data_IF_096244185835
#
_entry.id   IF_096244185835
#
_cell.length_a   1.000
_cell.length_b   1.000
_cell.length_c   1.000
_cell.angle_alpha   90.00
_cell.angle_beta   90.00
_cell.angle_gamma   90.00
#
_symmetry.space_group_name_H-M   'P 1'
#
loop_
_entity.id
_entity.type
_entity.pdbx_description
1 polymer ?
#
# COMPACT_ATOMS: atom_id res chain seq x y z
N UNK A 1 25.33 -3.24 -15.03
CA UNK A 1 24.63 -2.40 -16.12
C UNK A 1 25.45 -1.25 -16.47
N UNK A 2 24.76 -1.08 -17.53
CA UNK A 2 25.29 0.57 -17.72
C UNK A 2 24.45 1.56 -17.33
N UNK A 3 24.78 1.97 -16.13
CA UNK A 3 24.40 3.07 -15.40
C UNK A 3 24.92 4.52 -16.40
N UNK A 4 23.28 5.46 -16.31
CA UNK A 4 24.08 6.66 -16.87
C UNK A 4 24.84 7.05 -16.20
N UNK A 5 26.32 7.07 -17.35
CA UNK A 5 27.24 8.18 -16.44
C UNK A 5 26.89 9.09 -15.30
N UNK A 6 26.05 10.43 -15.34
CA UNK A 6 25.81 11.10 -14.69
C UNK A 6 25.17 10.96 -13.78
N UNK A 7 24.63 9.69 -13.70
CA UNK A 7 23.51 8.96 -12.17
C UNK A 7 24.42 8.25 -11.83
N UNK A 8 25.31 7.83 -12.32
CA UNK A 8 26.55 7.36 -11.25
C UNK A 8 27.10 8.29 -10.80
N UNK A 9 27.57 9.60 -10.80
CA UNK A 9 28.45 10.68 -10.23
C UNK A 9 28.32 11.60 -9.08
N UNK A 10 26.49 10.73 -8.75
CA UNK A 10 25.94 11.42 -7.98
C UNK A 10 25.17 10.35 -6.85
N UNK A 11 25.87 8.85 -7.69
CA UNK A 11 24.78 7.46 -6.64
C UNK A 11 25.13 7.88 -5.17
N UNK A 12 26.21 8.14 -4.69
CA UNK A 12 26.78 8.09 -3.35
C UNK A 12 25.57 9.16 -2.43
N UNK A 13 25.24 10.06 -3.25
CA UNK A 13 24.56 11.49 -2.71
C UNK A 13 22.73 10.23 -2.60
N UNK A 14 22.51 9.51 -3.85
CA UNK A 14 21.17 8.88 -3.69
C UNK A 14 21.17 7.76 -2.71
N UNK A 15 21.99 7.04 -2.19
CA UNK A 15 22.54 6.05 -0.90
C UNK A 15 22.44 6.47 0.38
N UNK A 16 23.22 7.65 0.32
CA UNK A 16 22.93 8.97 1.70
C UNK A 16 21.16 9.01 2.19
N UNK A 17 20.67 9.69 0.71
CA UNK A 17 19.44 9.94 0.85
C UNK A 17 18.27 9.02 1.13
N UNK A 18 18.25 7.87 0.52
CA UNK A 18 17.93 6.45 0.94
C UNK A 18 17.71 5.97 1.89
N UNK A 19 18.96 6.19 2.66
CA UNK A 19 19.86 5.55 4.30
C UNK A 19 18.68 6.56 5.23
N UNK A 20 19.07 8.06 4.59
CA UNK A 20 18.43 8.57 6.03
C UNK A 20 16.84 8.59 5.84
N UNK A 21 16.13 8.49 4.75
CA UNK A 21 14.66 8.22 5.01
C UNK A 21 14.46 6.84 5.39
N UNK A 22 15.37 5.95 4.91
CA UNK A 22 14.88 4.46 5.58
C UNK A 22 15.07 4.90 7.36
N UNK A 23 16.51 5.58 7.75
CA UNK A 23 16.52 5.83 9.26
C UNK A 23 15.59 6.92 10.23
N UNK A 24 14.56 7.24 9.44
CA UNK A 24 13.62 7.70 9.92
C UNK A 24 12.48 7.65 8.78
N UNK A 25 11.41 6.95 9.12
CA UNK A 25 10.68 6.25 8.73
C UNK A 25 9.25 6.58 9.33
N UNK A 26 8.59 6.91 8.51
CA UNK A 26 7.13 7.79 8.78
C UNK A 26 5.94 7.56 8.38
N UNK A 27 4.49 7.50 8.89
CA UNK A 27 3.63 6.20 8.66
C UNK A 27 2.78 7.08 7.75
N UNK A 28 1.57 6.69 7.05
CA UNK A 28 1.01 7.03 6.11
C UNK A 28 0.13 8.80 6.82
N UNK A 29 0.14 9.76 5.81
CA UNK A 29 -0.24 11.07 6.06
C UNK A 29 0.45 11.30 7.55
N UNK A 30 1.41 11.11 7.80
CA UNK A 30 2.48 11.66 9.09
C UNK A 30 3.64 11.91 8.16
N UNK A 31 3.98 11.48 6.76
CA UNK A 31 5.45 11.79 6.22
C UNK A 31 5.97 13.00 6.39
N UNK A 32 6.09 13.78 6.82
CA UNK A 32 5.86 15.39 7.05
C UNK A 32 7.72 15.34 7.12
N UNK A 33 8.24 14.85 7.79
CA UNK A 33 9.80 14.62 7.21
C UNK A 33 10.22 14.45 5.59
N UNK A 34 9.98 13.50 5.35
CA UNK A 34 9.97 12.98 4.24
C UNK A 34 9.79 13.91 2.80
N UNK A 35 8.26 14.25 3.15
CA UNK A 35 7.34 15.52 1.97
C UNK A 35 8.98 16.80 2.04
N UNK A 36 9.25 17.18 3.41
CA UNK A 36 9.61 18.54 3.32
C UNK A 36 11.49 18.35 2.82
N UNK A 37 12.00 17.12 3.14
CA UNK A 37 13.43 16.48 2.31
C UNK A 37 13.06 16.70 0.78
N UNK A 38 12.08 16.00 -0.11
CA UNK A 38 11.64 15.46 -1.18
C UNK A 38 11.36 17.40 -1.97
N UNK A 39 10.31 17.65 -0.92
CA UNK A 39 10.45 19.59 -1.63
C UNK A 39 11.47 20.22 -1.57
N UNK A 40 12.49 20.24 -0.77
CA UNK A 40 13.68 20.69 -0.48
C UNK A 40 14.65 20.75 -1.93
N UNK A 41 14.63 19.57 -2.13
CA UNK A 41 15.77 18.95 -3.22
C UNK A 41 15.47 19.08 -4.40
N UNK A 42 13.93 18.78 -4.72
CA UNK A 42 13.28 19.47 -5.65
C UNK A 42 13.48 20.78 -6.00
N UNK A 43 13.27 21.84 -5.12
CA UNK A 43 13.33 23.33 -5.23
C UNK A 43 14.98 23.45 -5.18
N UNK A 44 15.90 22.86 -5.35
CA UNK A 44 17.32 23.15 -4.97
C UNK A 44 17.65 23.23 -6.65
N UNK A 45 16.96 21.92 -6.93
CA UNK A 45 17.36 21.97 -8.50
C UNK A 45 16.53 23.07 -9.93
N UNK A 46 15.84 23.69 -8.81
CA UNK A 46 15.05 24.94 -9.68
C UNK A 46 13.40 24.07 -10.06
N UNK A 47 12.67 23.08 -9.73
CA UNK A 47 11.96 22.23 -10.04
C UNK A 47 10.95 22.53 -9.29
N UNK A 48 9.68 23.08 -9.91
CA UNK A 48 8.48 23.97 -9.41
C UNK A 48 7.55 23.09 -8.70
N UNK A 49 7.37 23.22 -7.39
CA UNK A 49 6.77 21.99 -6.39
C UNK A 49 5.60 22.97 -5.71
N UNK A 50 4.73 21.91 -5.91
CA UNK A 50 3.38 21.75 -4.81
C UNK A 50 3.24 20.86 -3.75
N UNK A 51 3.20 21.52 -2.55
CA UNK A 51 3.44 20.93 -1.36
C UNK A 51 1.38 20.39 -1.31
N UNK A 52 1.35 19.57 0.26
CA UNK A 52 0.29 19.45 1.02
C UNK A 52 -0.39 18.95 0.10
N UNK A 53 -0.78 18.09 -0.72
CA UNK A 53 -1.50 17.63 -1.68
C UNK A 53 -1.88 15.83 -0.90
N UNK A 54 -3.45 15.49 -0.59
CA UNK A 54 -3.35 14.59 -0.12
C UNK A 54 -2.45 14.81 1.65
N UNK A 55 -2.23 16.29 2.53
CA UNK A 55 -1.39 16.01 3.49
C UNK A 55 -0.16 15.89 3.70
N UNK A 56 0.05 15.35 2.94
CA UNK A 56 1.83 15.22 2.71
C UNK A 56 2.33 15.07 1.21
N UNK A 57 1.80 14.89 0.60
CA UNK A 57 2.19 14.55 -0.88
C UNK A 57 2.55 16.07 -1.63
N UNK A 58 3.82 15.63 -2.33
CA UNK A 58 4.44 16.89 -3.34
C UNK A 58 4.85 16.32 -4.50
N UNK A 59 4.27 17.33 -5.30
CA UNK A 59 4.28 17.47 -6.80
C UNK A 59 5.40 18.07 -7.13
N UNK A 60 6.48 17.74 -8.42
CA UNK A 60 7.05 18.75 -8.55
C UNK A 60 7.00 18.88 -10.39
N UNK A 61 7.21 19.76 -11.03
CA UNK A 61 7.07 20.04 -12.03
C UNK A 61 8.03 21.02 -13.08
N UNK A 62 8.35 19.83 -13.96
CA UNK A 62 9.70 20.32 -15.05
C UNK A 62 9.32 20.37 -16.01
N UNK A 63 9.55 21.56 -16.81
CA UNK A 63 9.66 21.22 -18.15
C UNK A 63 10.55 21.37 -19.29
N UNK A 64 10.38 20.30 -20.07
CA UNK A 64 11.63 20.56 -21.23
C UNK A 64 12.30 21.27 -21.90
N UNK A 65 13.19 20.76 -22.53
CA UNK A 65 13.38 22.21 -23.36
C UNK A 65 13.11 22.45 -25.09
N UNK A 66 11.77 21.43 -25.17
CA UNK A 66 10.99 21.15 -26.29
C UNK A 66 9.41 22.36 -26.20
N UNK A 67 8.81 22.14 -27.43
CA UNK A 67 7.63 23.00 -27.20
C UNK A 67 6.39 22.04 -27.08
N UNK A 68 6.30 20.93 -26.93
CA UNK A 68 5.59 20.09 -26.94
C UNK A 68 4.50 20.20 -26.20
N UNK A 69 3.13 20.07 -26.03
CA UNK A 69 1.95 19.91 -24.78
C UNK A 69 1.93 18.65 -24.02
N UNK A 70 2.57 17.90 -24.50
CA UNK A 70 2.68 16.41 -23.84
C UNK A 70 3.04 16.46 -22.16
N UNK A 71 2.63 15.75 -21.61
CA UNK A 71 3.11 15.42 -20.10
C UNK A 71 2.93 13.72 -19.73
N UNK A 72 4.18 13.48 -18.81
CA UNK A 72 3.89 12.49 -17.97
C UNK A 72 3.96 12.48 -16.33
N UNK A 73 3.49 11.46 -15.92
CA UNK A 73 3.78 11.53 -14.38
C UNK A 73 4.25 10.46 -13.78
N UNK A 74 5.32 10.61 -13.13
CA UNK A 74 6.65 9.68 -12.22
C UNK A 74 5.84 9.58 -11.14
N UNK A 75 6.09 8.50 -10.25
CA UNK A 75 5.41 8.69 -8.96
C UNK A 75 6.05 7.45 -8.53
N UNK A 76 6.17 8.04 -7.02
CA UNK A 76 6.85 6.96 -6.11
C UNK A 76 5.72 7.40 -4.36
N UNK A 77 6.23 6.23 -3.80
CA UNK A 77 5.33 6.42 -2.47
C UNK A 77 6.48 6.85 -1.61
N UNK A 78 5.63 6.95 -0.50
CA UNK A 78 7.00 7.55 0.82
C UNK A 78 6.44 7.08 2.25
N UNK A 79 5.33 6.29 2.57
CA UNK A 79 4.95 6.06 3.37
C UNK A 79 5.46 4.75 4.36
N UNK A 80 5.93 4.39 5.65
CA UNK A 80 6.55 3.12 6.17
C UNK A 80 5.05 2.47 6.62
N UNK A 81 5.73 1.43 7.16
CA UNK A 81 5.07 0.24 7.79
C UNK A 81 5.05 0.30 9.67
N UNK A 82 3.95 0.11 10.33
CA UNK A 82 4.09 0.11 11.52
C UNK A 82 4.61 -1.45 12.57
N UNK A 83 5.41 -1.11 12.14
CA UNK A 83 6.10 -2.53 12.39
C UNK A 83 7.54 -2.23 12.90
N UNK A 84 8.49 -3.19 13.56
CA UNK A 84 9.68 -3.26 14.23
C UNK A 84 10.96 -3.82 13.05
N UNK A 85 11.63 -2.91 12.52
CA UNK A 85 13.05 -4.09 11.72
C UNK A 85 13.68 -4.32 13.08
N UNK A 86 13.50 -5.96 12.21
CA UNK A 86 14.33 -7.26 12.87
C UNK A 86 16.21 -6.92 12.30
N UNK A 87 16.01 -6.41 11.28
CA UNK A 87 17.70 -6.19 10.17
C UNK A 87 18.19 -5.44 11.92
N UNK A 88 19.58 -5.63 11.43
CA UNK A 88 21.00 -4.46 12.23
C UNK A 88 21.81 -3.62 11.11
N UNK A 89 21.22 -2.83 10.01
CA UNK A 89 22.31 -2.35 8.96
C UNK A 89 22.16 -0.79 9.72
N UNK A 90 23.81 -0.72 8.98
CA UNK A 90 23.70 0.92 9.99
C UNK A 90 23.20 1.94 9.67
N UNK A 91 22.01 1.75 9.00
CA UNK A 91 20.68 2.69 8.79
C UNK A 91 19.51 2.33 8.85
N UNK A 92 19.91 1.56 9.98
CA UNK A 92 18.16 0.81 10.32
C UNK A 92 17.70 1.50 10.97
N UNK A 93 16.25 1.64 11.16
CA UNK A 93 14.87 2.79 11.48
C UNK A 93 15.63 3.29 13.35
N UNK A 94 15.33 4.46 13.19
CA UNK A 94 15.55 5.16 14.31
C UNK A 94 14.44 5.38 14.88
N UNK A 95 12.71 5.50 14.74
CA UNK A 95 11.82 5.20 15.34
C UNK A 95 11.00 4.05 15.05
N UNK A 96 10.90 3.59 16.55
CA UNK A 96 10.48 2.47 16.98
C UNK A 96 8.94 2.14 16.65
N UNK A 97 8.99 0.78 16.18
CA UNK A 97 7.75 0.44 15.52
C UNK A 97 7.19 1.15 14.03
N UNK A 98 8.58 1.25 13.41
CA UNK A 98 8.28 1.78 12.15
C UNK A 98 9.06 1.51 11.45
N UNK A 99 9.02 1.02 9.69
CA UNK A 99 10.38 0.44 9.23
C UNK A 99 9.37 0.68 7.79
N UNK A 100 10.67 0.97 6.84
CA UNK A 100 10.41 1.29 5.18
C UNK A 100 10.58 -0.74 5.16
N UNK A 101 9.02 -1.35 5.59
CA UNK A 101 9.43 -2.26 4.72
C UNK A 101 9.14 -2.92 3.31
N UNK A 102 8.66 -2.04 2.78
CA UNK A 102 7.94 -2.06 1.31
C UNK A 102 9.04 -1.67 0.59
N UNK A 103 9.87 -0.92 1.13
CA UNK A 103 10.90 0.18 0.19
C UNK A 103 10.57 0.89 -0.52
N UNK A 104 9.36 2.06 -0.27
CA UNK A 104 9.47 3.51 -0.08
C UNK A 104 10.41 4.40 -0.31
N UNK A 105 11.27 4.06 0.46
CA UNK A 105 12.52 4.83 1.23
C UNK A 105 13.40 4.62 -0.28
N UNK A 106 13.56 3.62 -0.94
CA UNK A 106 14.27 3.32 -2.55
C UNK A 106 13.56 4.18 -3.49
N UNK A 107 11.75 4.35 -3.89
CA UNK A 107 11.44 4.52 -4.41
C UNK A 107 11.14 6.05 -4.65
N UNK A 108 11.11 6.44 -3.47
CA UNK A 108 11.46 7.82 -3.24
C UNK A 108 12.84 7.99 -3.66
N UNK A 109 13.55 7.81 -3.33
CA UNK A 109 15.27 8.01 -3.76
C UNK A 109 15.18 8.44 -4.90
N UNK A 110 14.76 6.87 -5.52
CA UNK A 110 14.96 6.90 -7.13
C UNK A 110 14.19 8.03 -8.65
N UNK A 111 13.12 8.46 -7.99
CA UNK A 111 12.13 9.33 -8.56
C UNK A 111 13.33 10.65 -8.26
N UNK A 112 13.44 11.19 -7.04
CA UNK A 112 14.71 12.25 -6.80
C UNK A 112 15.88 11.93 -7.71
N UNK A 113 16.47 10.94 -8.29
CA UNK A 113 17.40 10.90 -9.13
C UNK A 113 17.05 11.41 -10.43
N UNK A 114 15.96 10.52 -10.73
CA UNK A 114 15.31 11.19 -12.37
C UNK A 114 15.03 12.39 -12.16
N UNK A 115 14.72 13.46 -10.99
CA UNK A 115 14.20 14.47 -11.26
C UNK A 115 15.59 15.31 -11.15
N UNK A 116 16.29 15.05 -10.69
CA UNK A 116 17.76 15.68 -10.65
C UNK A 116 18.52 15.71 -12.11
N UNK A 117 18.49 14.20 -12.42
CA UNK A 117 19.44 14.06 -14.05
C UNK A 117 17.89 14.73 -14.74
N UNK A 118 16.95 15.11 -14.78
CA UNK A 118 16.22 15.57 -15.74
C UNK A 118 15.90 17.15 -16.18
N UNK A 119 16.00 17.97 -14.83
CA UNK A 119 16.59 19.06 -13.97
C UNK A 119 17.76 19.63 -14.72
N UNK A 120 18.66 18.97 -14.66
CA UNK A 120 20.38 19.59 -14.98
C UNK A 120 20.35 19.18 -16.71
N UNK A 121 19.48 18.68 -17.23
CA UNK A 121 19.90 18.15 -18.43
C UNK A 121 18.35 18.84 -19.17
N UNK A 122 17.12 19.02 -18.81
CA UNK A 122 16.09 19.37 -19.94
C UNK A 122 15.69 18.85 -21.23
N UNK A 123 16.61 17.63 -21.44
CA UNK A 123 16.80 17.15 -22.39
C UNK A 123 15.30 16.33 -23.28
N UNK A 124 14.15 17.01 -22.93
CA UNK A 124 13.22 16.06 -23.47
C UNK A 124 12.21 17.24 -23.69
N UNK A 125 10.72 16.62 -24.31
CA UNK A 125 9.99 18.02 -25.24
C UNK A 125 8.71 17.09 -24.12
N UNK A 126 7.60 18.62 -23.99
CA UNK A 126 6.49 18.73 -22.90
C UNK A 126 6.92 18.49 -21.30
N UNK A 127 6.10 18.12 -20.45
CA UNK A 127 6.46 17.81 -18.91
C UNK A 127 6.48 16.82 -18.34
N UNK A 128 7.67 17.00 -17.50
CA UNK A 128 7.25 15.76 -16.49
C UNK A 128 6.64 16.65 -14.89
N UNK A 129 6.15 15.55 -14.46
CA UNK A 129 5.17 15.30 -13.18
C UNK A 129 5.46 14.40 -12.19
N UNK A 130 6.80 15.11 -11.23
CA UNK A 130 7.52 13.77 -10.28
C UNK A 130 6.31 13.81 -9.06
N UNK A 131 5.17 13.06 -8.76
CA UNK A 131 4.29 12.78 -7.98
C UNK A 131 4.37 11.59 -6.64
N UNK A 132 5.15 12.34 -5.90
CA UNK A 132 5.60 12.04 -4.33
C UNK A 132 3.81 11.38 -3.53
N UNK A 133 3.61 10.66 -3.96
CA UNK A 133 2.61 9.76 -2.94
C UNK A 133 2.66 9.59 -1.52
N UNK A 134 1.99 10.03 -0.77
CA UNK A 134 1.91 9.37 0.82
C UNK A 134 0.73 8.45 0.77
N UNK A 135 0.70 7.71 1.95
CA UNK A 135 -0.19 6.65 2.74
C UNK A 135 -0.52 5.43 1.64
N UNK A 136 -0.10 4.84 0.95
CA UNK A 136 -0.09 3.75 0.10
C UNK A 136 -0.74 2.43 0.92
N UNK A 137 0.08 2.48 2.14
CA UNK A 137 0.18 0.80 2.74
C UNK A 137 -1.32 1.27 3.44
N UNK A 138 -2.25 1.53 3.47
CA UNK A 138 -3.42 1.87 3.99
C UNK A 138 -4.61 2.97 4.10
N UNK A 139 -3.84 3.84 3.84
CA UNK A 139 -5.04 5.65 3.68
C UNK A 139 -5.03 5.66 2.55
N UNK A 140 -4.90 5.14 1.43
CA UNK A 140 -5.19 5.48 0.25
C UNK A 140 -4.75 6.61 -0.33
N UNK A 141 -3.69 6.34 -0.18
CA UNK A 141 -3.74 8.48 -0.57
C UNK A 141 -3.13 8.90 -1.99
N UNK A 142 -2.92 7.74 -2.86
CA UNK A 142 -3.31 8.03 -3.98
C UNK A 142 -4.74 8.39 -4.90
N UNK A 143 -5.65 8.00 -4.09
CA UNK A 143 -7.18 8.42 -4.50
C UNK A 143 -7.66 9.46 -4.01
N UNK A 144 -6.70 10.19 -2.20
CA UNK A 144 -7.16 10.93 -2.22
C UNK A 144 -6.77 12.14 -2.93
N UNK A 145 -5.36 12.17 -3.15
CA UNK A 145 -4.73 13.19 -4.53
C UNK A 145 -5.78 13.44 -5.19
N UNK A 146 -6.46 12.49 -5.91
CA UNK A 146 -7.00 12.61 -7.38
C UNK A 146 -8.64 12.93 -6.71
N UNK A 147 -8.84 12.73 -5.81
CA UNK A 147 -10.01 13.07 -5.62
C UNK A 147 -9.86 14.75 -5.46
N UNK A 148 -9.28 15.19 -4.75
CA UNK A 148 -8.14 16.44 -4.13
C UNK A 148 -7.83 17.66 -5.64
N UNK A 149 -7.91 16.75 -7.06
CA UNK A 149 -7.97 17.17 -8.16
C UNK A 149 -6.72 17.41 -8.29
N UNK A 150 -5.64 16.24 -8.49
CA UNK A 150 -4.12 16.10 -8.53
C UNK A 150 -4.18 15.74 -10.14
N UNK A 151 -5.44 15.48 -10.72
CA UNK A 151 -4.84 15.75 -12.31
C UNK A 151 -5.65 16.59 -13.16
N UNK A 152 -6.52 17.63 -12.31
CA UNK A 152 -7.54 18.66 -13.02
C UNK A 152 -5.80 19.77 -13.06
N UNK A 153 -4.56 19.81 -11.85
CA UNK A 153 -3.72 20.96 -11.52
C UNK A 153 -2.83 20.13 -12.77
N UNK A 154 -2.03 18.97 -12.78
CA UNK A 154 -1.34 18.22 -13.12
C UNK A 154 -1.95 17.40 -14.54
N UNK A 155 -1.97 17.54 -15.18
CA UNK A 155 -2.73 17.28 -16.38
C UNK A 155 -1.47 15.93 -17.25
N UNK A 156 -1.78 14.42 -17.10
CA UNK A 156 -0.72 13.34 -17.55
C UNK A 156 -1.67 12.78 -18.57
N UNK A 157 -0.79 12.88 -19.61
CA UNK A 157 -1.00 11.66 -20.56
C UNK A 157 -0.80 10.14 -20.35
N UNK A 158 -0.25 9.98 -19.68
CA UNK A 158 0.01 9.09 -18.90
C UNK A 158 0.67 8.59 -17.73
N UNK A 159 0.78 7.78 -16.21
CA UNK A 159 1.66 8.13 -15.10
C UNK A 159 2.19 6.54 -14.75
N UNK A 160 3.47 6.52 -14.70
CA UNK A 160 4.58 5.72 -14.77
C UNK A 160 4.81 5.17 -13.03
N UNK A 161 5.01 4.12 -12.64
CA UNK A 161 5.76 3.73 -11.29
C UNK A 161 6.15 3.09 -11.52
N UNK A 162 7.52 2.50 -10.24
CA UNK A 162 8.30 1.49 -10.37
C UNK A 162 7.95 0.60 -8.74
N UNK A 163 7.38 -0.41 -8.61
CA UNK A 163 8.10 -1.26 -7.11
C UNK A 163 9.12 -1.84 -7.09
N UNK A 164 9.78 -2.02 -6.19
CA UNK A 164 11.46 -2.75 -6.07
C UNK A 164 10.29 -4.60 -5.97
N UNK A 165 11.10 -5.10 -6.46
CA UNK A 165 10.71 -6.77 -6.01
C UNK A 165 12.03 -7.45 -5.42
N UNK A 166 12.19 -8.02 -4.49
CA UNK A 166 13.19 -8.59 -4.05
C UNK A 166 13.00 -10.35 -4.66
N UNK A 167 12.22 -10.75 -5.06
CA UNK A 167 12.23 -11.83 -6.00
C UNK A 167 12.76 -11.94 -7.60
N UNK A 168 13.10 -10.74 -7.87
CA UNK A 168 13.37 -10.55 -9.15
C UNK A 168 15.08 -9.99 -9.19
N UNK A 169 16.04 -11.03 -9.74
CA UNK A 169 17.39 -10.36 -10.13
C UNK A 169 17.51 -8.93 -10.36
N UNK A 170 18.62 -8.50 -9.65
CA UNK A 170 19.04 -6.91 -9.97
C UNK A 170 19.03 -6.68 -11.44
N UNK A 171 18.76 -5.58 -11.96
CA UNK A 171 18.68 -5.01 -12.74
C UNK A 171 17.52 -6.23 -13.98
N UNK A 172 16.91 -6.69 -13.78
CA UNK A 172 15.45 -7.19 -14.35
C UNK A 172 14.30 -5.98 -13.99
N UNK A 173 13.40 -5.62 -14.83
CA UNK A 173 12.02 -5.32 -15.18
C UNK A 173 10.95 -5.99 -15.12
N UNK A 174 9.96 -6.12 -14.05
CA UNK A 174 9.19 -7.45 -15.12
C UNK A 174 7.38 -6.18 -15.26
N UNK A 175 7.04 -6.32 -16.01
CA UNK A 175 5.69 -5.45 -16.69
C UNK A 175 4.43 -6.91 -17.46
N UNK A 176 3.61 -6.44 -17.31
CA UNK A 176 2.45 -7.09 -17.95
C UNK A 176 1.34 -6.23 -18.64
N UNK A 177 0.80 -6.71 -19.81
CA UNK A 177 -0.19 -5.54 -19.57
C UNK A 177 -2.09 -6.41 -18.76
N UNK A 178 -2.47 -5.18 -18.19
CA UNK A 178 -3.52 -5.68 -17.54
C UNK A 178 -3.09 -5.27 -15.90
N UNK A 179 -3.87 -6.00 -15.02
CA UNK A 179 -3.58 -5.99 -13.23
C UNK A 179 -1.96 -6.55 -13.15
N UNK A 180 -1.48 -5.52 -12.61
CA UNK A 180 -0.54 -5.79 -12.00
C UNK A 180 0.28 -6.70 -10.56
N UNK A 181 -0.95 -5.66 -10.05
CA UNK A 181 -1.32 -5.59 -8.30
C UNK A 181 -2.06 -5.99 -7.76
N UNK A 182 -2.45 -6.99 -7.20
CA UNK A 182 -4.18 -6.80 -6.87
C UNK A 182 -4.59 -5.95 -5.75
N UNK A 183 -5.84 -5.69 -5.67
CA UNK A 183 -6.76 -4.95 -5.08
C UNK A 183 -6.45 -5.54 -3.41
N UNK A 184 -6.60 -4.70 -2.64
CA UNK A 184 -6.51 -5.53 -1.02
C UNK A 184 -7.75 -4.82 -0.13
N UNK A 185 -8.33 -5.57 0.12
CA UNK A 185 -9.55 -5.40 0.82
C UNK A 185 -9.44 -6.03 2.16
N UNK A 186 -9.80 -5.71 3.76
CA UNK A 186 -9.87 -6.19 5.10
C UNK A 186 -11.31 -6.48 5.24
N UNK A 187 -11.56 -8.11 5.80
CA UNK A 187 -12.51 -7.93 6.43
C UNK A 187 -12.82 -8.06 7.91
N UNK A 188 -13.58 -7.47 8.75
CA UNK A 188 -13.43 -7.55 10.10
C UNK A 188 -14.54 -8.33 10.52
N UNK A 189 -15.07 -8.98 11.10
CA UNK A 189 -15.85 -10.08 11.86
C UNK A 189 -16.28 -9.84 12.94
N UNK A 190 -16.95 -9.63 13.56
CA UNK A 190 -17.61 -10.02 15.07
C UNK A 190 -18.43 -10.71 15.37
N UNK A 191 -18.50 -11.83 16.36
CA UNK A 191 -19.27 -12.70 16.70
C UNK A 191 -19.72 -12.49 17.87
N UNK A 192 -21.00 -11.75 17.81
CA UNK A 192 -21.82 -11.24 19.24
C UNK A 192 -22.34 -12.85 20.12
N UNK A 193 -21.98 -13.66 20.99
CA UNK A 193 -22.90 -14.74 21.79
C UNK A 193 -23.45 -14.25 22.90
N UNK A 194 -23.48 -15.64 24.01
CA UNK A 194 -24.15 -15.03 25.17
C UNK A 194 -22.91 -16.03 26.00
N UNK A 195 -22.29 -15.55 26.31
CA UNK A 195 -21.47 -16.44 27.26
C UNK A 195 -21.98 -16.88 28.69
N UNK A 196 -21.13 -18.52 29.48
CA UNK A 196 -21.89 -19.18 30.14
C UNK A 196 -21.10 -19.99 30.70
N UNK A 197 -21.34 -21.14 31.84
CA UNK A 197 -20.35 -21.69 32.34
C UNK A 197 -20.24 -22.91 31.76
N UNK A 198 -18.72 -23.42 30.86
CA UNK A 198 -18.27 -24.72 29.98
C UNK A 198 -19.83 -25.63 30.19
N UNK A 199 -19.07 -26.00 31.77
CA UNK A 199 -20.04 -26.88 31.38
C UNK A 199 -21.62 -27.53 31.65
N UNK A 200 -21.79 -26.17 31.31
CA UNK A 200 -23.79 -25.99 31.00
C UNK A 200 -24.08 -25.03 29.87
N UNK A 201 -23.18 -25.83 28.29
CA UNK A 201 -23.16 -24.97 27.12
C UNK A 201 -24.88 -24.70 26.65
N UNK A 202 -25.52 -25.53 27.07
CA UNK A 202 -27.06 -25.09 26.21
C UNK A 202 -27.51 -23.67 27.39
N UNK A 203 -27.04 -23.07 28.23
CA UNK A 203 -27.38 -21.97 29.11
C UNK A 203 -26.42 -20.49 27.91
N UNK A 204 -25.77 -21.02 27.07
CA UNK A 204 -25.31 -19.94 26.46
C UNK A 204 -25.50 -20.42 24.92
N UNK A 205 -24.52 -19.40 23.87
CA UNK A 205 -24.34 -19.69 22.52
C UNK A 205 -22.42 -19.06 22.55
N UNK A 206 -22.08 -20.79 21.64
CA UNK A 206 -20.44 -20.72 21.42
C UNK A 206 -20.14 -19.65 20.55
N UNK A 207 -19.48 -18.74 20.60
CA UNK A 207 -18.96 -17.83 19.05
C UNK A 207 -17.89 -18.86 18.99
N UNK A 208 -17.20 -19.03 19.39
CA UNK A 208 -15.60 -20.11 18.72
C UNK A 208 -16.54 -21.17 17.35
N UNK A 209 -17.44 -22.18 18.33
CA UNK A 209 -18.16 -22.89 17.33
C UNK A 209 -18.87 -22.69 16.26
N UNK A 210 -19.48 -21.13 16.56
CA UNK A 210 -19.88 -20.53 14.96
C UNK A 210 -18.74 -19.86 14.33
N UNK A 211 -17.63 -19.23 14.66
CA UNK A 211 -16.53 -18.75 14.31
C UNK A 211 -16.22 -20.16 13.60
N UNK A 212 -15.67 -21.34 13.68
CA UNK A 212 -15.04 -22.43 13.29
C UNK A 212 -15.72 -22.68 12.15
N UNK A 213 -17.22 -22.82 12.33
CA UNK A 213 -18.14 -23.07 10.76
C UNK A 213 -17.85 -22.03 10.00
N UNK A 214 -17.45 -20.84 10.25
CA UNK A 214 -17.57 -19.43 9.51
C UNK A 214 -16.45 -19.55 8.73
N UNK A 215 -15.10 -19.91 9.52
CA UNK A 215 -14.30 -19.93 9.16
C UNK A 215 -14.14 -20.93 7.92
N UNK A 216 -14.41 -22.24 7.92
CA UNK A 216 -14.29 -22.89 6.96
C UNK A 216 -15.61 -22.20 6.09
N UNK A 217 -16.54 -22.20 6.33
CA UNK A 217 -17.76 -21.66 5.20
C UNK A 217 -17.00 -20.54 4.29
N UNK A 218 -16.18 -19.56 4.68
CA UNK A 218 -15.08 -18.42 4.39
C UNK A 218 -14.22 -19.12 2.92
N UNK A 219 -13.59 -20.19 3.39
CA UNK A 219 -12.67 -20.81 2.69
C UNK A 219 -13.18 -21.52 1.50
N UNK A 220 -14.49 -21.62 1.07
CA UNK A 220 -15.03 -21.87 -0.14
C UNK A 220 -15.15 -20.90 -0.97
N UNK A 221 -15.48 -19.82 -0.62
CA UNK A 221 -15.52 -18.44 -1.32
C UNK A 221 -14.64 -18.83 -2.90
N UNK A 222 -13.63 -18.68 -2.47
CA UNK A 222 -12.88 -19.06 -3.69
C UNK A 222 -13.01 -20.11 -4.28
N UNK A 223 -13.04 -21.16 -3.93
CA UNK A 223 -13.02 -22.87 -4.33
C UNK A 223 -14.06 -22.90 -4.82
N UNK A 224 -15.47 -22.30 -5.02
CA UNK A 224 -16.80 -22.58 -5.25
C UNK A 224 -17.44 -21.47 -6.10
N UNK A 225 -16.71 -20.20 -5.44
CA UNK A 225 -18.09 -19.43 -6.15
C UNK A 225 -16.84 -18.38 -7.38
N UNK A 226 -15.56 -18.69 -7.22
CA UNK A 226 -14.47 -17.71 -8.35
C UNK A 226 -14.42 -18.51 -9.17
N UNK A 227 -14.31 -17.93 -10.73
CA UNK A 227 -14.05 -18.64 -11.91
C UNK A 227 -12.72 -19.20 -11.50
N UNK A 228 -12.57 -20.60 -12.16
CA UNK A 228 -11.15 -21.15 -11.63
C UNK A 228 -9.86 -20.56 -13.17
N UNK A 229 -10.70 -19.58 -14.00
CA UNK A 229 -9.14 -18.84 -14.69
C UNK A 229 -9.19 -17.35 -14.01
N UNK A 230 -10.07 -16.57 -13.36
CA UNK A 230 -9.64 -15.94 -12.18
C UNK A 230 -9.13 -16.06 -10.94
N UNK A 231 -7.83 -15.12 -10.35
CA UNK A 231 -7.50 -14.80 -9.30
C UNK A 231 -7.98 -14.51 -7.95
N UNK A 232 -8.14 -15.03 -7.15
CA UNK A 232 -8.56 -14.34 -5.73
C UNK A 232 -7.94 -15.17 -4.51
N UNK A 233 -7.34 -14.25 -3.48
CA UNK A 233 -7.27 -15.25 -2.27
C UNK A 233 -8.30 -14.28 -1.17
N UNK A 234 -8.76 -14.98 -0.59
CA UNK A 234 -9.29 -14.74 0.89
C UNK A 234 -8.72 -15.91 1.85
N UNK A 235 -7.94 -14.52 3.05
CA UNK A 235 -6.77 -15.38 4.07
C UNK A 235 -7.65 -14.92 5.34
N UNK A 236 -8.29 -15.86 6.24
CA UNK A 236 -8.58 -15.47 7.50
C UNK A 236 -7.37 -15.33 8.49
N UNK A 237 -6.60 -14.31 8.95
CA UNK A 237 -5.24 -14.07 9.92
C UNK A 237 -5.50 -13.99 10.73
N UNK A 238 -6.78 -13.50 11.26
CA UNK A 238 -6.81 -13.59 13.14
C UNK A 238 -7.88 -14.24 13.41
N UNK A 239 -8.15 -14.99 14.29
CA UNK A 239 -8.98 -15.42 15.19
C UNK A 239 -8.53 -15.45 17.00
N UNK A 240 -9.86 -14.74 17.38
CA UNK A 240 -9.31 -14.15 18.53
C UNK A 240 -10.71 -14.47 19.63
N UNK A 241 -11.10 -15.61 20.78
CA UNK A 241 -11.72 -15.92 21.29
C UNK A 241 -11.34 -16.27 22.97
N UNK A 242 -12.16 -15.82 23.74
CA UNK A 242 -12.14 -16.48 24.95
C UNK A 242 -11.06 -16.30 25.80
N UNK A 243 -11.15 -16.22 26.97
CA UNK A 243 -10.24 -16.21 27.89
C UNK A 243 -9.91 -17.05 29.42
N UNK A 244 -10.88 -18.19 29.67
CA UNK A 244 -10.34 -18.96 30.79
C UNK A 244 -11.28 -20.44 29.84
N UNK A 245 -10.55 -21.59 30.10
CA UNK A 245 -11.11 -22.98 29.68
C UNK A 245 -12.54 -23.33 30.37
N UNK A 246 -12.74 -22.66 31.49
CA UNK A 246 -14.06 -23.19 31.93
C UNK A 246 -15.20 -22.52 31.85
N UNK A 247 -15.05 -21.44 31.06
CA UNK A 247 -15.93 -20.00 30.37
C UNK A 247 -16.55 -19.93 28.68
N UNK A 248 -17.21 -20.25 28.41
CA UNK A 248 -17.61 -19.96 27.26
C UNK A 248 -17.97 -18.53 26.91
N UNK A 249 -16.95 -18.40 25.74
CA UNK A 249 -16.62 -16.42 25.30
C UNK A 249 -18.36 -15.84 25.04
N UNK A 250 -18.18 -14.59 25.67
CA UNK A 250 -19.13 -13.74 24.84
C UNK A 250 -18.88 -13.19 23.51
N UNK A 251 -17.63 -13.24 23.03
CA UNK A 251 -17.53 -12.85 21.49
C UNK A 251 -16.59 -14.03 20.82
N UNK A 252 -16.67 -14.07 20.18
CA UNK A 252 -15.03 -13.88 19.15
C UNK A 252 -14.98 -13.08 17.94
N UNK A 253 -13.67 -12.60 17.31
CA UNK A 253 -13.25 -11.33 16.28
C UNK A 253 -12.39 -12.41 15.34
N UNK A 254 -12.43 -12.58 14.43
CA UNK A 254 -11.60 -12.89 13.09
C UNK A 254 -11.56 -11.42 12.11
N UNK A 255 -10.30 -11.36 11.58
CA UNK A 255 -10.18 -10.68 10.42
C UNK A 255 -9.18 -11.57 9.25
N UNK A 256 -9.72 -11.27 8.11
CA UNK A 256 -9.26 -12.07 6.86
C UNK A 256 -8.76 -10.81 5.84
N UNK A 257 -7.56 -11.17 5.20
CA UNK A 257 -7.08 -10.31 3.88
C UNK A 257 -7.83 -10.63 2.82
N UNK A 258 -7.99 -10.05 1.97
CA UNK A 258 -8.73 -10.44 0.46
C UNK A 258 -7.53 -9.84 -0.47
N UNK A 259 -7.34 -10.77 -1.71
CA UNK A 259 -7.37 -9.93 -3.04
C UNK A 259 -7.54 -10.26 -4.27
N UNK A 260 -7.66 -9.24 -4.78
CA UNK A 260 -8.35 -9.70 -6.40
C UNK A 260 -7.66 -8.71 -7.18
N UNK A 261 -7.74 -9.14 -8.97
CA UNK A 261 -7.52 -8.67 -9.56
C UNK A 261 -8.58 -7.99 -10.62
N UNK A 262 -9.39 -8.46 -10.21
CA UNK A 262 -10.91 -8.26 -11.22
C UNK A 262 -11.48 -7.81 -10.56
N UNK A 263 -12.57 -6.27 -10.80
CA UNK A 263 -13.16 -5.93 -10.17
C UNK A 263 -14.70 -6.63 -9.73
N UNK A 264 -14.94 -7.16 -10.92
CA UNK A 264 -16.42 -8.49 -10.64
C UNK A 264 -16.22 -8.95 -9.75
N UNK A 265 -14.76 -9.82 -9.33
CA UNK A 265 -14.41 -11.04 -8.46
C UNK A 265 -14.12 -10.37 -6.94
N UNK A 266 -14.08 -8.94 -7.37
CA UNK A 266 -14.07 -8.20 -5.67
C UNK A 266 -15.22 -8.18 -5.26
N UNK A 267 -16.30 -7.69 -5.92
CA UNK A 267 -17.88 -7.71 -5.53
C UNK A 267 -18.36 -8.89 -5.14
N UNK A 268 -17.90 -9.82 -6.47
CA UNK A 268 -18.21 -11.54 -5.88
C UNK A 268 -17.71 -11.96 -4.64
N UNK A 269 -16.99 -12.13 -3.88
CA UNK A 269 -15.97 -12.33 -3.22
C UNK A 269 -16.78 -11.42 -1.70
N UNK A 270 -16.59 -9.71 -1.75
CA UNK A 270 -17.51 -9.03 -0.81
C UNK A 270 -19.19 -9.41 -0.52
N UNK A 271 -19.46 -9.94 -1.55
CA UNK A 271 -21.69 -10.40 -1.13
C UNK A 271 -21.25 -11.46 -0.70
N UNK A 272 -20.37 -12.53 -1.13
CA UNK A 272 -20.26 -13.76 -0.62
C UNK A 272 -19.55 -13.95 1.06
N UNK A 273 -18.72 -12.98 1.39
CA UNK A 273 -18.65 -13.38 2.46
C UNK A 273 -19.74 -12.40 3.64
N UNK A 274 -20.46 -11.37 2.90
CA UNK A 274 -21.30 -10.73 3.55
C UNK A 274 -22.70 -11.83 3.75
N UNK A 275 -23.09 -12.60 2.57
CA UNK A 275 -23.75 -13.40 2.92
C UNK A 275 -23.63 -14.28 3.59
N UNK A 276 -22.27 -15.15 4.06
CA UNK A 276 -22.23 -15.97 4.56
C UNK A 276 -21.99 -15.26 6.77
N UNK A 277 -21.86 -14.25 6.90
CA UNK A 277 -22.24 -13.66 8.01
C UNK A 277 -23.64 -12.88 8.35
N UNK A 278 -24.19 -12.96 7.63
CA UNK A 278 -25.84 -12.39 8.09
C UNK A 278 -26.80 -13.45 8.78
N UNK A 279 -27.15 -12.94 9.51
CA UNK A 279 -28.25 -14.16 10.77
C UNK A 279 -29.08 -14.77 9.48
N UNK A 280 -28.73 -15.95 9.17
CA UNK A 280 -30.34 -16.69 8.72
C UNK A 280 -31.09 -16.75 9.39
N UNK A 281 -32.01 -15.82 8.93
CA UNK A 281 -33.61 -16.06 9.83
C UNK A 281 -34.30 -17.33 9.38
N UNK A 282 -33.75 -18.58 9.64
CA UNK A 282 -34.71 -19.56 9.25
C UNK A 282 -35.99 -19.77 10.45
N UNK A 283 -36.96 -19.39 9.46
CA UNK A 283 -38.69 -19.12 10.64
C UNK A 283 -38.75 -21.08 10.21
N UNK A 284 -38.70 -22.11 11.11
CA UNK A 284 -39.42 -23.08 11.04
C UNK A 284 -40.71 -22.71 11.40
#
# INVERSE_FOLDING_TARGET
MPIYNRIADFHEDLVATRRDIHAHPELGFEEHRTSDLVAQQLESWGIEVHRNIATTGVVGVLKGSGNSERSIGLRADMDALPMDEEGTPEHRSKNAGKMHACGHDGHTTMLLGAARYLAETRNFDGTVHFIFQPAEEGGGGGRVMVEEGLFDKFECDTVWGMHNSPNLPAGTLAIRPGPLMAAVDMAKITINAQGCHAAQPHMGKDPIAVGVQLYTAIQTIVSRNVDPIKSAVVSVTMFHAGSAHNVIAQSAEMCATIRTFDPDVRVLVAVSYTHLTLPTICSV
#
